data_IF_508804314200
#
_entry.id   IF_508804314200
#
_cell.length_a   1.000
_cell.length_b   1.000
_cell.length_c   1.000
_cell.angle_alpha   90.00
_cell.angle_beta   90.00
_cell.angle_gamma   90.00
#
_symmetry.space_group_name_H-M   'P 1'
#
loop_
_entity.id
_entity.type
_entity.pdbx_description
1 polymer ?
#
# COMPACT_ATOMS: atom_id res chain seq x y z
N UNK A 1 22.92 -6.87 5.85
CA UNK A 1 23.22 -6.15 7.39
C UNK A 1 22.82 -6.51 8.11
N UNK A 2 23.69 -6.80 9.13
CA UNK A 2 23.60 -7.27 11.00
C UNK A 2 23.83 -5.94 11.47
N UNK A 3 22.07 -5.97 11.97
CA UNK A 3 21.85 -4.64 13.21
C UNK A 3 23.21 -4.66 14.40
N UNK A 4 23.12 -2.86 14.48
CA UNK A 4 23.86 -2.66 15.25
C UNK A 4 23.58 -2.62 16.56
N UNK A 5 22.90 -4.08 17.20
CA UNK A 5 22.60 -4.69 18.52
C UNK A 5 22.95 -3.52 19.78
N UNK A 6 24.17 -2.92 20.02
CA UNK A 6 24.38 -2.21 21.15
C UNK A 6 24.06 -1.15 20.94
N UNK A 7 23.66 -0.49 19.56
CA UNK A 7 23.02 0.75 19.42
C UNK A 7 20.97 0.82 19.50
N UNK A 8 20.90 -0.63 18.76
CA UNK A 8 19.29 -0.97 19.08
C UNK A 8 18.70 -1.02 20.56
N UNK A 9 19.80 -1.94 21.11
CA UNK A 9 19.27 -1.76 22.97
C UNK A 9 19.44 -0.56 23.58
N UNK A 10 20.30 0.84 23.04
CA UNK A 10 20.44 1.83 23.52
C UNK A 10 19.44 2.42 23.17
N UNK A 11 19.04 3.05 22.10
CA UNK A 11 17.54 3.35 21.45
C UNK A 11 16.50 3.11 22.07
N UNK A 12 16.54 1.67 22.68
CA UNK A 12 15.16 1.36 23.48
C UNK A 12 15.31 1.75 24.48
N UNK A 13 16.22 2.02 25.05
CA UNK A 13 16.40 2.41 26.75
C UNK A 13 15.97 3.70 26.90
N UNK A 14 16.89 4.65 25.66
CA UNK A 14 16.62 5.84 25.85
C UNK A 14 15.62 6.55 24.87
N UNK A 15 14.90 5.68 24.42
CA UNK A 15 13.30 5.97 23.74
C UNK A 15 13.01 7.57 23.81
N UNK A 16 12.09 8.21 24.91
CA UNK A 16 11.81 9.30 25.54
C UNK A 16 12.08 10.62 24.88
N UNK A 17 13.94 10.01 24.97
CA UNK A 17 14.47 11.19 24.68
C UNK A 17 15.31 11.52 23.13
N UNK A 18 15.39 9.93 22.33
CA UNK A 18 15.62 9.33 21.31
C UNK A 18 14.80 9.26 20.75
N UNK A 19 13.62 9.59 20.31
CA UNK A 19 12.12 9.06 19.45
C UNK A 19 12.56 9.54 18.04
N UNK A 20 13.00 10.71 17.64
CA UNK A 20 13.04 10.50 16.50
C UNK A 20 14.53 9.53 15.83
N UNK A 21 15.02 9.56 16.22
CA UNK A 21 16.37 8.65 16.50
C UNK A 21 16.27 7.21 16.43
N UNK A 22 15.36 7.05 17.00
CA UNK A 22 14.75 5.75 17.04
C UNK A 22 13.82 5.37 15.86
N UNK A 23 13.03 6.13 15.64
CA UNK A 23 12.40 6.11 14.15
C UNK A 23 13.46 5.82 12.66
N UNK A 24 14.03 6.74 12.74
CA UNK A 24 15.25 6.48 11.95
C UNK A 24 15.89 5.03 12.04
N UNK A 25 16.36 4.64 12.79
CA UNK A 25 17.22 3.43 13.16
C UNK A 25 15.75 2.19 13.02
N UNK A 26 14.81 2.23 13.21
CA UNK A 26 13.78 1.43 12.71
C UNK A 26 13.87 1.23 11.15
N UNK A 27 13.36 2.10 10.60
CA UNK A 27 13.29 2.29 9.00
C UNK A 27 14.92 2.01 8.01
N UNK A 28 16.03 2.18 8.52
CA UNK A 28 17.09 2.09 8.03
C UNK A 28 17.75 0.84 8.40
N UNK A 29 17.44 0.37 9.82
CA UNK A 29 18.31 -0.89 9.87
C UNK A 29 17.74 -2.00 10.28
N UNK A 30 16.72 -1.53 11.62
CA UNK A 30 16.44 -2.76 12.43
C UNK A 30 15.69 -3.38 11.59
N UNK A 31 14.13 -2.81 10.86
CA UNK A 31 13.45 -3.25 10.53
C UNK A 31 13.79 -4.11 9.13
N UNK A 32 14.61 -3.24 8.76
CA UNK A 32 15.13 -4.16 6.99
C UNK A 32 15.58 -5.37 7.39
N UNK A 33 16.83 -5.24 8.84
CA UNK A 33 17.12 -6.29 8.97
C UNK A 33 16.05 -7.71 9.64
N UNK A 34 15.03 -7.36 10.28
CA UNK A 34 14.30 -8.53 10.69
C UNK A 34 13.37 -8.85 9.99
N UNK A 35 12.98 -7.59 8.41
CA UNK A 35 12.36 -8.46 7.33
C UNK A 35 12.79 -9.39 6.39
N UNK A 36 14.37 -9.20 6.41
CA UNK A 36 15.29 -10.03 6.03
C UNK A 36 15.26 -11.60 6.18
N UNK A 37 15.41 -11.44 8.45
CA UNK A 37 15.14 -13.20 8.44
C UNK A 37 13.72 -13.45 8.46
N UNK A 38 12.59 -12.50 8.61
CA UNK A 38 11.14 -13.07 8.23
C UNK A 38 11.36 -13.86 7.03
N UNK A 39 11.63 -13.13 5.90
CA UNK A 39 11.73 -13.69 4.29
C UNK A 39 12.39 -14.91 4.26
N UNK A 40 13.14 -15.33 5.12
CA UNK A 40 13.97 -16.05 4.89
C UNK A 40 13.59 -17.50 5.44
N UNK A 41 12.88 -17.50 6.63
CA UNK A 41 11.63 -18.19 7.50
C UNK A 41 10.51 -18.67 6.66
N UNK A 42 10.07 -17.82 6.28
CA UNK A 42 8.44 -17.42 5.65
C UNK A 42 8.06 -18.60 4.81
N UNK A 43 8.84 -19.16 4.20
CA UNK A 43 9.01 -20.41 3.36
C UNK A 43 8.14 -21.57 4.28
N UNK A 44 8.44 -21.48 5.10
CA UNK A 44 8.48 -22.89 6.10
C UNK A 44 7.43 -22.53 7.06
N UNK A 45 6.67 -21.65 7.25
CA UNK A 45 6.38 -21.36 8.24
C UNK A 45 4.84 -20.61 7.55
N UNK A 46 4.85 -19.98 6.70
CA UNK A 46 3.66 -19.44 6.25
C UNK A 46 3.09 -19.67 4.61
N UNK A 47 4.39 -20.64 4.09
CA UNK A 47 4.02 -20.74 3.03
C UNK A 47 3.04 -21.86 2.81
N UNK A 48 2.12 -21.41 1.21
CA UNK A 48 0.80 -22.21 1.02
C UNK A 48 1.97 -23.32 -0.45
N UNK A 49 1.00 -24.48 -0.40
CA UNK A 49 1.25 -24.86 -1.53
C UNK A 49 0.65 -24.70 -2.91
N UNK A 50 1.02 -25.48 -4.14
CA UNK A 50 0.35 -24.74 -4.93
C UNK A 50 -1.51 -25.39 -5.34
N UNK A 51 -1.62 -26.70 -4.65
CA UNK A 51 -2.71 -27.08 -4.59
C UNK A 51 -3.71 -26.52 -3.39
N UNK A 52 -3.26 -25.62 -2.74
CA UNK A 52 -3.86 -24.69 -1.43
C UNK A 52 -4.19 -23.62 -2.19
N UNK A 53 -5.34 -23.33 -3.45
CA UNK A 53 -5.43 -21.82 -3.88
C UNK A 53 -6.29 -21.24 -2.86
N UNK A 54 -5.61 -19.52 -3.28
CA UNK A 54 -6.19 -18.56 -2.50
C UNK A 54 -7.70 -18.99 -3.17
N UNK A 55 -8.75 -18.17 -1.88
CA UNK A 55 -10.39 -18.05 -2.51
C UNK A 55 -10.20 -17.12 -3.27
N UNK A 56 -10.97 -17.48 -4.61
CA UNK A 56 -11.35 -16.62 -5.86
C UNK A 56 -12.68 -15.42 -5.35
N UNK A 57 -13.39 -15.85 -4.37
CA UNK A 57 -14.02 -14.78 -3.75
C UNK A 57 -13.35 -13.94 -3.00
N UNK A 58 -14.24 -12.51 -3.18
CA UNK A 58 -13.66 -11.21 -2.62
C UNK A 58 -13.47 -11.34 -1.59
N UNK A 59 -14.19 -11.96 -0.38
CA UNK A 59 -14.80 -12.11 0.94
C UNK A 59 -13.85 -12.86 1.94
N UNK A 60 -13.85 -14.15 1.17
CA UNK A 60 -12.75 -15.28 1.44
C UNK A 60 -10.98 -14.61 1.66
N UNK A 61 -11.33 -13.80 0.44
CA UNK A 61 -9.69 -13.52 0.30
C UNK A 61 -9.33 -12.41 1.12
N UNK A 62 -10.21 -11.93 1.65
CA UNK A 62 -9.98 -10.50 2.51
C UNK A 62 -10.11 -11.14 3.86
N UNK A 63 -10.64 -12.36 3.91
CA UNK A 63 -9.90 -13.33 5.39
C UNK A 63 -8.50 -13.85 5.07
N UNK A 64 -8.32 -14.40 4.28
CA UNK A 64 -6.85 -15.02 4.15
C UNK A 64 -5.85 -13.97 4.62
N UNK A 65 -6.26 -12.63 3.99
CA UNK A 65 -5.25 -11.48 3.93
C UNK A 65 -5.05 -11.03 5.62
N UNK A 66 -6.58 -11.08 5.94
CA UNK A 66 -6.39 -10.53 7.37
C UNK A 66 -5.94 -11.50 8.32
N UNK A 67 -5.61 -12.77 7.84
CA UNK A 67 -4.87 -13.80 8.28
C UNK A 67 -3.28 -13.70 8.33
N UNK A 68 -2.87 -13.65 7.30
CA UNK A 68 -1.73 -13.30 7.04
C UNK A 68 -1.07 -12.35 7.53
N UNK A 69 -1.78 -10.76 8.02
CA UNK A 69 -1.67 -9.57 8.35
C UNK A 69 -1.23 -10.29 9.78
N UNK A 70 -2.44 -10.93 10.25
CA UNK A 70 -2.10 -11.23 11.86
C UNK A 70 -0.49 -12.35 12.57
N UNK A 71 -0.55 -12.99 11.24
CA UNK A 71 0.41 -14.25 11.45
C UNK A 71 2.17 -12.77 10.83
N UNK A 72 2.11 -12.45 10.24
CA UNK A 72 3.50 -11.30 10.27
C UNK A 72 3.29 -10.21 11.17
N UNK A 73 2.07 -9.66 11.89
CA UNK A 73 2.49 -8.98 13.06
C UNK A 73 3.04 -10.09 14.26
N UNK A 74 2.47 -11.40 14.43
CA UNK A 74 3.06 -12.31 15.35
C UNK A 74 4.76 -12.43 15.01
N UNK A 75 5.10 -12.95 14.22
CA UNK A 75 6.56 -13.07 14.05
C UNK A 75 7.19 -11.83 13.94
N UNK A 76 6.69 -10.70 13.92
CA UNK A 76 7.56 -9.35 13.78
C UNK A 76 8.00 -9.31 15.05
N UNK A 77 6.89 -9.74 16.07
CA UNK A 77 6.87 -8.98 17.43
C UNK A 77 7.89 -10.62 18.01
N UNK A 78 7.94 -11.38 17.79
CA UNK A 78 9.05 -12.49 18.25
C UNK A 78 10.56 -11.99 17.54
N UNK A 79 10.45 -11.37 16.18
CA UNK A 79 11.76 -11.15 15.83
C UNK A 79 12.51 -10.10 16.40
N UNK A 80 11.27 -9.36 17.10
CA UNK A 80 11.90 -8.24 18.02
C UNK A 80 12.12 -8.52 19.18
N UNK A 81 11.37 -9.66 19.58
CA UNK A 81 11.69 -9.99 20.95
C UNK A 81 13.09 -10.57 21.37
N UNK A 82 13.37 -11.35 20.11
CA UNK A 82 14.86 -11.67 19.89
C UNK A 82 15.77 -11.09 20.00
N UNK A 83 15.64 -10.14 19.61
CA UNK A 83 17.00 -8.87 19.36
C UNK A 83 16.81 -8.10 20.51
N UNK A 84 15.29 -7.65 21.48
CA UNK A 84 15.55 -7.11 22.97
C UNK A 84 15.82 -7.95 23.54
N UNK A 85 15.69 -8.92 24.16
CA UNK A 85 16.19 -10.05 24.70
C UNK A 85 17.77 -10.07 25.36
N UNK A 86 18.30 -9.57 25.10
CA UNK A 86 19.95 -9.22 25.29
C UNK A 86 19.76 -7.30 25.85
N UNK A 87 18.74 -6.86 26.21
CA UNK A 87 18.66 -5.33 26.39
C UNK A 87 17.94 -5.41 27.72
N UNK A 88 16.94 -3.78 28.33
CA UNK A 88 16.17 -4.02 29.49
C UNK A 88 14.89 -4.30 29.03
N UNK A 89 14.58 -4.60 28.08
CA UNK A 89 12.93 -4.97 27.47
C UNK A 89 12.92 -5.94 26.76
N UNK A 90 11.69 -6.03 27.05
CA UNK A 90 10.96 -7.60 25.75
C UNK A 90 9.90 -7.08 24.99
N UNK A 91 9.53 -7.94 24.09
CA UNK A 91 8.62 -7.68 23.26
C UNK A 91 7.64 -8.64 23.37
N UNK A 92 6.31 -8.40 23.34
CA UNK A 92 5.39 -8.82 23.47
C UNK A 92 3.75 -8.29 23.38
N UNK A 93 2.32 -8.93 23.16
CA UNK A 93 1.24 -8.59 22.96
C UNK A 93 0.36 -8.03 23.54
N UNK A 94 -0.30 -7.24 23.53
CA UNK A 94 -1.60 -7.29 24.27
C UNK A 94 -2.52 -8.44 24.42
N UNK A 95 -3.72 -8.68 25.54
CA UNK A 95 -4.17 -9.44 25.52
C UNK A 95 -5.49 -9.37 24.54
N UNK A 96 -5.86 -7.93 24.68
CA UNK A 96 -7.41 -7.46 23.93
C UNK A 96 -6.75 -7.02 22.71
N UNK A 97 -7.87 -6.98 21.85
CA UNK A 97 -7.62 -6.43 20.29
C UNK A 97 -7.46 -4.71 20.59
N UNK A 98 -6.93 -4.28 21.19
CA UNK A 98 -6.97 -3.11 21.58
C UNK A 98 -5.28 -2.59 21.09
N UNK A 99 -5.78 -1.49 20.47
CA UNK A 99 -4.55 -0.38 20.07
C UNK A 99 -3.05 -0.78 21.33
N UNK A 100 -2.20 -0.43 21.45
CA UNK A 100 -1.57 -1.38 19.88
C UNK A 100 -1.19 -2.79 19.87
N UNK A 101 -0.65 -3.36 18.78
CA UNK A 101 -0.49 -4.80 18.57
C UNK A 101 0.83 -5.51 18.93
N UNK A 102 2.03 -4.18 19.22
CA UNK A 102 3.08 -5.38 19.76
C UNK A 102 3.21 -4.07 21.36
N UNK A 103 4.07 -4.39 22.62
CA UNK A 103 4.62 -3.47 23.29
C UNK A 103 5.29 -4.09 23.94
N UNK A 104 6.74 -2.98 24.48
CA UNK A 104 7.59 -4.02 24.77
C UNK A 104 7.40 -3.33 26.18
N UNK A 105 8.29 -4.17 27.27
CA UNK A 105 8.34 -4.17 28.57
C UNK A 105 9.46 -4.38 28.92
N UNK A 106 10.24 -3.22 30.34
CA UNK A 106 11.16 -3.65 31.09
C UNK A 106 10.86 -5.07 31.83
N UNK A 107 12.05 -5.84 31.94
CA UNK A 107 12.34 -6.92 32.57
C UNK A 107 12.26 -6.91 34.21
N UNK A 108 12.39 -6.10 34.53
CA UNK A 108 12.74 -5.80 36.02
C UNK A 108 11.18 -5.50 36.34
N UNK A 109 10.93 -4.39 36.02
CA UNK A 109 9.46 -3.53 36.57
C UNK A 109 8.16 -3.74 35.99
N UNK A 110 8.26 -4.32 34.17
CA UNK A 110 7.07 -4.82 33.67
C UNK A 110 6.51 -3.25 33.47
N UNK A 111 7.44 -1.73 33.68
CA UNK A 111 7.06 -0.84 33.19
C UNK A 111 7.04 -0.59 31.02
N UNK A 112 5.62 -0.15 30.86
CA UNK A 112 5.45 -0.16 29.06
C UNK A 112 6.71 0.90 28.61
N UNK A 113 7.67 -0.04 27.73
CA UNK A 113 8.47 1.01 26.87
C UNK A 113 7.54 1.28 25.44
N UNK A 114 8.50 0.77 24.51
CA UNK A 114 7.84 1.76 23.11
C UNK A 114 6.90 0.85 22.44
N UNK A 115 5.77 0.99 22.09
CA UNK A 115 4.73 -0.07 21.63
C UNK A 115 4.10 0.56 19.80
N UNK A 116 4.23 -0.69 18.90
CA UNK A 116 4.08 -0.86 17.87
C UNK A 116 2.21 -1.27 17.17
N UNK A 117 1.91 -0.35 16.61
CA UNK A 117 0.54 -1.25 15.57
C UNK A 117 1.23 -1.77 14.38
N UNK A 118 0.76 -2.73 14.23
CA UNK A 118 1.31 -3.50 12.86
C UNK A 118 -0.21 -3.18 12.17
N UNK A 119 0.10 -2.93 10.49
CA UNK A 119 -0.47 -3.25 9.39
C UNK A 119 0.27 -3.53 8.52
N UNK A 120 -0.58 -4.75 7.88
CA UNK A 120 -0.06 -5.28 7.04
C UNK A 120 -0.45 -5.30 5.61
N UNK A 121 -0.17 -4.68 4.58
CA UNK A 121 -0.50 -4.23 3.73
C UNK A 121 -0.34 -5.17 2.20
N UNK A 122 -1.49 -6.08 1.88
CA UNK A 122 -0.82 -6.56 0.21
C UNK A 122 -1.22 -5.64 -0.84
N UNK A 123 0.35 -5.52 -1.25
CA UNK A 123 0.16 -4.86 -2.44
C UNK A 123 -0.59 -4.13 -3.85
N UNK A 124 -1.55 -5.47 -3.13
CA UNK A 124 -2.55 -5.69 -4.57
C UNK A 124 -4.09 -5.71 -4.14
N UNK A 125 -4.41 -5.22 -3.02
CA UNK A 125 -5.55 -5.31 -2.33
C UNK A 125 -6.28 -3.44 -2.19
N UNK A 126 -7.36 -3.41 -2.12
CA UNK A 126 -8.28 -2.40 -1.67
C UNK A 126 -7.91 -2.33 -0.16
N UNK A 127 -6.94 -1.87 0.80
CA UNK A 127 -7.68 -1.80 2.23
C UNK A 127 -8.39 -1.97 2.80
N UNK A 128 -9.15 -3.14 3.06
CA UNK A 128 -10.35 -3.61 4.51
C UNK A 128 -9.44 -3.95 6.09
N UNK A 129 -8.45 -4.71 5.75
CA UNK A 129 -7.45 -5.22 6.43
C UNK A 129 -6.46 -3.66 7.21
N UNK A 130 -5.88 -3.26 6.63
CA UNK A 130 -4.93 -1.73 6.78
C UNK A 130 -5.91 -0.68 7.35
N UNK A 131 -5.93 -0.78 8.35
CA UNK A 131 -6.71 0.60 9.06
C UNK A 131 -6.17 0.98 10.45
N UNK A 132 -5.83 2.12 10.28
CA UNK A 132 -5.55 3.21 11.47
C UNK A 132 -6.69 3.67 11.69
N UNK A 133 -7.37 3.92 12.66
CA UNK A 133 -8.64 4.60 13.11
C UNK A 133 -8.47 5.28 14.73
N UNK A 134 -6.97 4.38 15.11
CA UNK A 134 -6.97 5.08 16.67
C UNK A 134 -7.30 6.28 16.62
N UNK A 135 -8.12 7.07 17.51
CA UNK A 135 -7.78 8.27 18.00
C UNK A 135 -6.29 9.32 18.29
N UNK A 136 -6.19 10.02 18.19
CA UNK A 136 -5.05 10.57 18.73
C UNK A 136 -4.89 11.01 20.37
N UNK A 137 -6.31 10.68 21.27
CA UNK A 137 -6.09 10.40 22.46
C UNK A 137 -5.63 9.41 22.65
N UNK A 138 -5.95 8.59 21.78
CA UNK A 138 -5.01 6.79 22.37
C UNK A 138 -4.22 6.48 22.83
N UNK A 139 -3.08 7.43 21.78
CA UNK A 139 -1.89 7.77 21.32
C UNK A 139 -1.04 8.41 22.57
N UNK A 140 -0.12 7.51 22.83
CA UNK A 140 0.94 8.47 23.57
C UNK A 140 2.15 8.88 22.98
N UNK A 141 2.20 10.10 22.85
CA UNK A 141 3.86 10.75 22.64
C UNK A 141 4.85 9.65 22.37
N UNK A 142 6.13 9.99 21.38
CA UNK A 142 7.05 9.78 21.56
C UNK A 142 7.41 8.31 21.91
N UNK A 143 6.30 7.65 21.84
CA UNK A 143 6.06 5.74 22.41
C UNK A 143 5.36 5.22 21.56
N UNK A 144 4.30 5.45 20.78
CA UNK A 144 3.64 4.32 19.77
C UNK A 144 4.00 5.25 18.23
N UNK A 145 4.16 3.95 17.96
CA UNK A 145 4.84 4.14 16.52
C UNK A 145 3.64 3.48 15.35
N UNK A 146 3.29 3.32 14.91
CA UNK A 146 2.51 2.80 12.97
C UNK A 146 3.86 2.09 12.70
N UNK A 147 4.14 0.66 12.22
CA UNK A 147 4.25 -0.23 11.61
C UNK A 147 3.63 -0.57 10.52
N UNK A 148 4.04 -0.35 9.39
CA UNK A 148 3.37 -1.30 8.14
C UNK A 148 4.35 -1.92 7.07
N UNK A 149 3.40 -3.06 7.32
CA UNK A 149 4.84 -3.87 6.12
C UNK A 149 3.96 -4.01 5.20
N UNK A 150 4.55 -3.74 4.06
CA UNK A 150 4.19 -3.98 2.61
C UNK A 150 4.55 -5.45 1.89
N UNK A 151 3.67 -6.40 1.43
CA UNK A 151 3.59 -7.73 1.58
C UNK A 151 2.88 -8.49 0.28
N UNK A 152 3.88 -9.16 -0.64
CA UNK A 152 2.71 -9.88 -1.39
C UNK A 152 3.41 -11.43 -1.62
N UNK A 153 2.58 -11.90 -2.25
CA UNK A 153 3.22 -13.48 -2.77
C UNK A 153 3.60 -13.60 -3.47
N UNK A 154 4.98 -14.08 -3.07
CA UNK A 154 6.14 -15.03 -3.81
C UNK A 154 6.54 -16.02 -3.94
N UNK A 155 6.79 -16.66 -4.91
CA UNK A 155 7.20 -18.32 -4.65
C UNK A 155 8.52 -18.55 -5.25
N UNK A 156 8.93 -19.97 -4.27
CA UNK A 156 10.18 -20.27 -4.54
C UNK A 156 10.01 -21.88 -4.53
N UNK A 157 10.80 -22.26 -5.15
CA UNK A 157 11.44 -23.85 -5.23
C UNK A 157 11.94 -24.14 -3.74
N UNK A 158 11.13 -25.31 -2.94
CA UNK A 158 12.19 -25.94 -2.02
C UNK A 158 12.21 -27.37 -2.13
N UNK A 159 13.13 -27.71 -3.15
CA UNK A 159 13.69 -29.33 -3.57
C UNK A 159 12.75 -29.32 -4.67
N UNK A 160 11.51 -29.80 -4.51
CA UNK A 160 11.17 -30.02 -6.00
C UNK A 160 9.84 -29.56 -5.78
N UNK A 161 9.43 -28.85 -4.95
CA UNK A 161 8.02 -28.43 -4.37
C UNK A 161 8.20 -26.75 -4.83
N UNK A 162 7.22 -26.24 -5.17
CA UNK A 162 6.62 -24.84 -5.63
C UNK A 162 5.92 -24.54 -4.44
N UNK A 163 6.38 -23.54 -3.56
CA UNK A 163 5.70 -22.55 -2.30
C UNK A 163 5.69 -21.19 -2.74
N UNK A 164 4.47 -20.67 -2.27
CA UNK A 164 3.64 -19.00 -2.38
C UNK A 164 4.02 -18.76 -0.70
N UNK A 165 4.83 -17.56 -0.43
CA UNK A 165 4.47 -17.01 0.53
C UNK A 165 4.62 -15.50 0.93
N UNK A 166 4.13 -15.60 2.14
CA UNK A 166 3.88 -13.94 2.00
C UNK A 166 5.61 -13.27 2.08
N UNK A 167 5.93 -12.43 1.22
CA UNK A 167 7.41 -12.06 1.05
C UNK A 167 6.68 -10.39 1.58
N UNK A 168 7.45 -10.23 2.57
CA UNK A 168 7.43 -8.77 3.32
C UNK A 168 8.68 -7.97 2.26
N UNK A 169 8.33 -6.97 1.12
CA UNK A 169 9.34 -6.13 0.49
C UNK A 169 9.80 -5.26 0.95
N UNK A 170 9.03 -4.58 1.55
CA UNK A 170 9.06 -2.96 2.75
C UNK A 170 8.49 -3.24 4.19
N UNK A 171 8.88 -2.34 5.00
CA UNK A 171 8.40 -2.05 6.38
C UNK A 171 8.75 -0.87 6.50
N UNK A 172 7.74 0.43 7.36
CA UNK A 172 7.98 1.72 7.53
C UNK A 172 7.36 1.32 8.96
N UNK A 173 8.28 2.37 9.58
CA UNK A 173 7.64 2.78 10.98
C UNK A 173 7.62 4.69 10.88
N UNK A 174 6.68 4.76 11.66
CA UNK A 174 5.96 6.14 11.53
C UNK A 174 5.71 6.35 13.17
N UNK A 175 5.96 7.90 13.36
CA UNK A 175 4.94 8.40 14.98
C UNK A 175 3.95 8.57 14.65
N UNK A 176 3.02 7.11 15.18
CA UNK A 176 1.57 7.48 15.24
C UNK A 176 0.69 8.52 15.53
N UNK A 177 1.56 9.39 16.71
CA UNK A 177 0.65 10.60 17.05
C UNK A 177 0.54 11.56 16.32
N UNK A 178 1.94 12.02 14.89
CA UNK A 178 1.76 12.67 14.20
C UNK A 178 1.12 12.49 12.87
N UNK A 179 1.07 11.29 12.93
CA UNK A 179 -0.18 10.81 11.71
C UNK A 179 -1.55 10.41 11.69
N UNK A 180 -1.63 10.58 13.05
CA UNK A 180 -3.26 10.48 13.42
C UNK A 180 -3.40 11.81 13.77
N UNK A 181 -3.09 13.19 14.07
CA UNK A 181 -3.19 14.51 14.35
C UNK A 181 -3.57 15.64 12.94
N UNK A 182 -2.63 14.44 11.78
CA UNK A 182 -3.00 14.86 10.61
C UNK A 182 -4.06 14.42 10.10
N UNK A 183 -4.54 12.99 10.09
CA UNK A 183 -5.51 12.73 9.65
C UNK A 183 -6.97 13.53 10.72
N UNK A 184 -6.98 13.37 11.65
CA UNK A 184 -7.91 13.58 12.26
C UNK A 184 -8.68 15.77 12.02
N UNK A 185 -7.36 16.05 12.00
CA UNK A 185 -7.36 17.66 11.28
C UNK A 185 -7.84 17.60 9.90
N UNK A 186 -7.29 16.52 8.80
CA UNK A 186 -7.66 17.02 7.94
C UNK A 186 -9.24 16.47 7.66
N UNK A 187 -9.62 14.64 8.45
CA UNK A 187 -11.27 14.58 8.32
C UNK A 187 -12.20 15.85 8.68
N UNK A 188 -11.80 16.57 10.14
CA UNK A 188 -12.16 17.55 10.63
C UNK A 188 -12.69 18.41 9.65
N UNK A 189 -11.78 19.08 8.71
CA UNK A 189 -11.71 20.05 7.67
C UNK A 189 -12.40 19.77 6.41
N UNK A 190 -12.31 18.41 6.37
CA UNK A 190 -13.66 18.02 5.18
C UNK A 190 -15.38 18.14 5.58
N UNK A 191 -15.97 19.13 4.94
CA UNK A 191 -17.36 19.46 5.12
C UNK A 191 -17.97 18.25 3.94
N UNK A 192 -17.70 17.45 3.69
CA UNK A 192 -18.07 16.36 2.35
C UNK A 192 -19.24 16.90 1.47
N UNK A 193 -19.81 16.05 1.16
CA UNK A 193 -21.08 16.11 -0.08
C UNK A 193 -22.65 16.53 1.50
N UNK A 194 -22.27 16.23 2.54
CA UNK A 194 -23.03 16.32 3.23
C UNK A 194 -23.41 17.71 4.11
N UNK A 195 -22.64 18.47 3.64
CA UNK A 195 -23.18 20.36 4.15
C UNK A 195 -23.04 20.19 5.93
N UNK A 196 -22.50 19.25 6.43
CA UNK A 196 -22.76 19.50 7.45
C UNK A 196 -20.96 18.95 8.51
N UNK A 197 -20.84 19.54 9.29
CA UNK A 197 -19.47 19.58 10.05
C UNK A 197 -19.53 17.64 10.51
N UNK A 198 -18.42 17.05 10.26
CA UNK A 198 -18.17 15.91 10.59
C UNK A 198 -17.56 15.67 11.81
N UNK A 199 -17.84 15.42 12.84
CA UNK A 199 -16.96 15.14 14.71
C UNK A 199 -16.12 14.09 14.73
N UNK A 200 -15.63 14.25 15.81
CA UNK A 200 -14.88 13.23 16.55
C UNK A 200 -15.49 13.12 18.30
N UNK A 201 -16.14 12.13 18.78
CA UNK A 201 -16.50 12.39 20.08
C UNK A 201 -15.75 11.01 20.91
N UNK A 202 -16.68 10.76 22.26
CA UNK A 202 -16.00 9.63 23.17
C UNK A 202 -16.00 8.32 22.04
N UNK A 203 -17.25 7.78 21.61
CA UNK A 203 -17.35 7.24 20.72
C UNK A 203 -16.50 6.57 19.68
N UNK A 204 -15.86 8.01 19.33
CA UNK A 204 -15.11 7.85 17.69
C UNK A 204 -15.45 9.20 17.03
N UNK A 205 -15.19 8.71 15.53
CA UNK A 205 -15.61 9.69 14.60
C UNK A 205 -17.04 9.25 14.40
N UNK A 206 -17.55 10.66 13.96
CA UNK A 206 -19.15 10.40 13.51
C UNK A 206 -19.42 11.25 12.43
N UNK A 207 -20.02 10.57 11.29
CA UNK A 207 -20.80 11.33 9.95
C UNK A 207 -22.34 11.69 9.96
N UNK A 208 -22.46 12.85 9.66
CA UNK A 208 -23.97 13.15 9.70
C UNK A 208 -25.14 12.14 8.68
N UNK A 209 -25.99 11.99 8.96
CA UNK A 209 -26.81 10.99 8.67
C UNK A 209 -27.79 12.02 7.66
N UNK A 210 -28.53 12.60 8.71
CA UNK A 210 -29.50 14.07 8.06
C UNK A 210 -29.01 15.07 8.63
N UNK A 211 -29.09 16.16 7.36
CA UNK A 211 -28.65 17.66 7.54
C UNK A 211 -29.70 18.38 8.01
N UNK A 212 -30.11 19.15 9.17
CA UNK A 212 -30.88 20.33 9.33
C UNK A 212 -30.81 21.14 10.38
N UNK A 213 -30.85 22.33 10.22
CA UNK A 213 -30.81 23.40 11.27
C UNK A 213 -30.54 22.79 12.80
N UNK A 214 -31.95 22.22 12.74
CA UNK A 214 -32.38 22.35 14.24
C UNK A 214 -32.55 20.45 14.64
N UNK A 215 -32.12 19.75 13.30
CA UNK A 215 -32.46 18.38 14.01
C UNK A 215 -31.09 17.30 13.19
N UNK A 216 -30.29 17.68 13.19
CA UNK A 216 -28.79 17.05 12.92
C UNK A 216 -28.95 15.77 13.47
N UNK A 217 -28.59 14.50 12.54
CA UNK A 217 -28.11 13.05 13.48
C UNK A 217 -27.24 12.55 12.96
N UNK A 218 -26.17 12.01 14.40
CA UNK A 218 -24.91 11.27 13.58
C UNK A 218 -25.06 9.80 13.29
N UNK A 219 -24.24 9.55 12.56
CA UNK A 219 -23.57 8.06 13.16
C UNK A 219 -22.29 7.72 13.11
N UNK A 220 -22.14 6.40 13.86
CA UNK A 220 -20.19 6.36 13.90
C UNK A 220 -20.27 6.20 12.02
N UNK A 221 -18.72 6.74 11.76
CA UNK A 221 -17.67 6.31 10.65
C UNK A 221 -17.53 4.86 10.68
N UNK A 222 -17.89 4.69 9.06
CA UNK A 222 -18.16 2.97 8.67
C UNK A 222 -16.77 2.76 8.35
N UNK A 223 -15.53 3.25 9.21
CA UNK A 223 -14.24 2.64 8.91
C UNK A 223 -13.31 3.17 7.72
N UNK A 224 -13.81 4.20 7.57
CA UNK A 224 -12.97 4.83 6.05
C UNK A 224 -12.16 5.85 6.99
N UNK A 225 -12.26 6.09 8.16
CA UNK A 225 -11.53 7.69 8.93
C UNK A 225 -10.04 6.79 8.67
N UNK A 226 -9.58 5.18 8.72
CA UNK A 226 -8.18 5.18 9.23
C UNK A 226 -8.02 4.36 8.22
N UNK A 227 -8.37 4.37 6.84
CA UNK A 227 -7.72 3.72 5.22
C UNK A 227 -6.43 4.67 5.15
N UNK A 228 -5.16 3.04 5.33
CA UNK A 228 -3.82 4.31 5.17
C UNK A 228 -3.22 4.66 4.33
N UNK A 229 -3.85 3.76 3.29
CA UNK A 229 -3.32 4.44 1.63
C UNK A 229 -4.27 6.25 1.77
N UNK A 230 -5.38 6.38 2.49
CA UNK A 230 -5.58 7.60 2.33
C UNK A 230 -5.84 8.26 3.67
N UNK A 231 -4.78 7.99 4.49
CA UNK A 231 -4.86 8.82 5.65
C UNK A 231 -4.75 10.18 5.16
N UNK A 232 -3.70 10.51 4.86
CA UNK A 232 -3.21 11.97 4.38
C UNK A 232 -3.29 12.60 3.03
N UNK A 233 -4.42 13.15 2.46
CA UNK A 233 -4.44 14.18 1.27
C UNK A 233 -3.32 14.98 1.34
N UNK A 234 -1.89 14.30 0.44
CA UNK A 234 -1.04 15.28 0.17
C UNK A 234 -0.87 16.87 -0.86
N UNK A 235 -2.05 16.87 -1.47
CA UNK A 235 -2.12 18.19 -2.07
C UNK A 235 -3.12 19.23 -0.60
N UNK A 236 -4.14 18.46 -0.46
CA UNK A 236 -4.36 19.04 0.88
C UNK A 236 -3.58 19.88 1.83
N UNK A 237 -2.89 18.81 2.27
CA UNK A 237 -1.61 19.36 3.58
C UNK A 237 -0.65 20.35 2.51
N UNK A 238 -0.66 20.16 1.33
CA UNK A 238 0.65 20.84 0.89
C UNK A 238 -0.27 22.98 0.66
N UNK A 239 -1.68 22.82 0.47
CA UNK A 239 -2.33 23.62 0.29
C UNK A 239 -2.60 24.52 1.76
N UNK A 240 -2.54 23.87 3.00
CA UNK A 240 -3.43 24.18 4.11
C UNK A 240 -2.48 25.47 4.58
N UNK A 241 -3.25 26.26 5.26
CA UNK A 241 -3.08 27.56 6.13
C UNK A 241 -2.72 27.39 7.49
N UNK A 242 -3.55 26.07 7.90
CA UNK A 242 -4.00 25.97 8.96
C UNK A 242 -2.03 25.50 9.75
N UNK A 243 -2.24 26.37 11.02
CA UNK A 243 -0.64 26.42 11.67
C UNK A 243 -0.32 25.12 11.90
N UNK A 244 -1.03 24.61 12.98
CA UNK A 244 -0.78 23.25 13.61
C UNK A 244 -0.55 22.02 12.17
N UNK A 245 -0.88 22.05 10.86
CA UNK A 245 -0.59 21.19 9.50
C UNK A 245 0.40 21.85 9.04
N UNK A 246 0.92 22.89 8.87
CA UNK A 246 1.69 23.53 8.51
C UNK A 246 3.36 22.75 9.33
N UNK A 247 3.16 23.05 10.94
CA UNK A 247 3.94 22.36 11.48
C UNK A 247 4.54 20.95 11.61
N UNK A 248 3.21 20.21 11.65
CA UNK A 248 3.40 18.87 11.29
C UNK A 248 3.42 18.27 9.81
N UNK A 249 3.53 18.72 8.74
CA UNK A 249 3.58 18.58 7.41
C UNK A 249 5.56 18.69 7.08
N UNK A 250 6.35 19.37 8.23
CA UNK A 250 7.07 19.13 8.08
C UNK A 250 7.97 17.89 9.05
N UNK A 251 7.30 17.21 9.74
CA UNK A 251 7.57 16.03 10.59
C UNK A 251 8.42 14.96 9.61
N UNK A 252 9.14 14.11 10.14
CA UNK A 252 10.03 12.94 9.36
C UNK A 252 9.19 12.06 9.02
N UNK A 253 8.12 11.45 9.58
CA UNK A 253 7.02 10.49 9.46
C UNK A 253 6.16 11.55 8.42
N UNK A 254 5.85 12.27 7.95
CA UNK A 254 4.96 12.38 6.62
C UNK A 254 6.20 12.64 5.52
N UNK A 255 7.16 12.47 5.85
CA UNK A 255 8.30 11.78 4.42
C UNK A 255 8.12 10.71 4.23
N UNK A 256 8.43 10.28 5.29
CA UNK A 256 8.27 8.37 5.57
C UNK A 256 6.80 7.95 5.11
N UNK A 257 5.95 8.63 5.31
CA UNK A 257 4.28 8.34 4.98
C UNK A 257 4.34 8.22 3.23
N UNK A 258 4.94 9.32 2.83
CA UNK A 258 4.54 9.80 1.25
C UNK A 258 5.18 8.85 0.67
N UNK A 259 6.38 7.97 1.16
CA UNK A 259 7.53 7.21 0.51
C UNK A 259 6.86 5.64 0.62
N UNK A 260 6.01 5.70 1.97
CA UNK A 260 4.93 4.08 1.85
C UNK A 260 4.10 4.01 0.75
N UNK A 261 3.24 5.06 0.40
CA UNK A 261 2.29 5.70 -0.69
C UNK A 261 2.67 5.46 -1.98
N UNK A 262 4.01 5.73 -1.85
CA UNK A 262 4.80 5.88 -2.80
C UNK A 262 5.31 4.58 -3.73
N UNK A 263 6.12 3.68 -2.71
CA UNK A 263 6.08 2.48 -2.91
C UNK A 263 5.24 1.43 -3.01
N UNK A 264 4.17 1.30 -2.34
CA UNK A 264 2.68 0.91 -2.19
C UNK A 264 2.23 1.18 -4.27
N UNK A 265 2.06 2.07 -4.20
CA UNK A 265 1.89 1.92 -5.66
C UNK A 265 3.09 1.88 -6.85
N UNK A 266 4.08 1.81 -6.67
CA UNK A 266 4.54 1.16 -7.73
C UNK A 266 4.59 0.18 -7.45
N UNK A 267 4.96 -1.02 -6.66
CA UNK A 267 4.86 -2.42 -6.57
C UNK A 267 3.48 -2.96 -7.09
N UNK A 268 2.40 -1.96 -6.59
CA UNK A 268 1.40 -2.42 -7.72
C UNK A 268 1.62 -2.60 -8.92
N UNK A 269 1.73 -1.31 -9.99
CA UNK A 269 2.04 -1.07 -11.19
C UNK A 269 3.17 -2.48 -11.50
N UNK A 270 4.02 -1.98 -11.07
CA UNK A 270 5.42 -3.46 -11.39
C UNK A 270 4.52 -4.58 -11.19
N UNK A 271 3.68 -5.26 -10.48
CA UNK A 271 3.02 -6.74 -10.51
C UNK A 271 2.11 -6.93 -11.62
N UNK A 272 0.90 -5.78 -11.88
CA UNK A 272 0.48 -5.81 -13.28
C UNK A 272 1.18 -5.68 -14.04
N UNK A 273 2.26 -5.34 -14.47
CA UNK A 273 3.28 -5.10 -15.36
C UNK A 273 4.08 -6.79 -15.75
N UNK A 274 4.64 -7.07 -14.64
CA UNK A 274 4.75 -8.60 -15.13
C UNK A 274 3.57 -10.24 -15.10
N UNK A 275 2.48 -9.26 -14.46
CA UNK A 275 1.21 -10.12 -15.15
C UNK A 275 1.17 -10.24 -16.56
N UNK A 276 1.25 -8.99 -16.70
CA UNK A 276 0.88 -8.74 -18.51
C UNK A 276 1.82 -9.25 -19.31
N UNK A 277 2.96 -8.78 -19.07
CA UNK A 277 4.34 -9.65 -19.57
C UNK A 277 4.46 -11.03 -19.91
N UNK A 278 3.77 -11.90 -18.41
CA UNK A 278 4.12 -13.05 -18.36
C UNK A 278 2.90 -13.86 -19.13
N UNK A 279 1.55 -13.16 -19.64
CA UNK A 279 0.44 -13.17 -20.73
C UNK A 279 0.62 -13.29 -21.56
N UNK A 280 1.45 -12.17 -22.03
CA UNK A 280 2.17 -11.85 -23.58
C UNK A 280 2.94 -13.22 -23.88
N UNK A 281 3.77 -13.64 -23.47
CA UNK A 281 4.12 -15.09 -23.44
C UNK A 281 5.45 -14.34 -24.31
N UNK A 282 5.96 -13.01 -23.96
CA UNK A 282 6.98 -12.19 -24.92
C UNK A 282 8.56 -13.04 -24.65
N UNK A 283 8.91 -13.65 -25.68
CA UNK A 283 10.12 -14.84 -25.27
C UNK A 283 11.29 -14.73 -24.84
N UNK A 284 11.46 -12.95 -24.98
CA UNK A 284 12.69 -12.94 -24.33
C UNK A 284 12.77 -11.61 -23.54
N UNK A 285 13.97 -11.44 -22.72
CA UNK A 285 14.08 -10.44 -21.75
C UNK A 285 13.61 -8.88 -21.85
N UNK A 286 12.19 -8.59 -20.90
CA UNK A 286 11.44 -8.17 -20.49
C UNK A 286 12.25 -6.94 -19.58
N UNK A 287 13.18 -6.07 -19.79
CA UNK A 287 13.75 -4.75 -19.37
C UNK A 287 12.41 -4.04 -18.98
N UNK A 288 12.12 -3.74 -17.34
CA UNK A 288 11.19 -2.72 -17.17
C UNK A 288 11.70 -1.72 -17.11
N UNK A 289 12.15 -0.52 -18.07
CA UNK A 289 12.70 0.90 -17.44
C UNK A 289 11.64 1.40 -16.78
N UNK A 290 12.24 1.15 -15.17
CA UNK A 290 11.52 2.41 -14.52
C UNK A 290 11.93 3.75 -14.46
N UNK A 291 13.11 4.28 -15.04
CA UNK A 291 13.63 5.28 -14.92
C UNK A 291 12.81 6.93 -15.24
N UNK A 292 11.78 5.97 -16.24
CA UNK A 292 10.31 7.26 -16.62
C UNK A 292 9.82 7.77 -15.98
N UNK A 293 9.69 6.58 -14.77
CA UNK A 293 8.60 7.36 -13.69
C UNK A 293 8.79 8.44 -12.69
N UNK A 294 9.86 9.36 -13.93
CA UNK A 294 10.35 9.97 -13.40
C UNK A 294 9.15 11.08 -12.81
N UNK A 295 9.35 11.41 -11.87
CA UNK A 295 8.40 12.99 -10.94
C UNK A 295 6.61 13.02 -11.62
N UNK A 296 5.80 12.32 -11.54
CA UNK A 296 4.35 12.88 -11.65
C UNK A 296 3.66 13.34 -10.35
N UNK A 297 3.20 14.36 -10.43
CA UNK A 297 2.86 14.71 -9.37
C UNK A 297 1.60 14.33 -8.57
N UNK A 298 0.98 14.08 -7.41
CA UNK A 298 0.26 13.12 -6.71
C UNK A 298 -1.19 13.32 -7.26
N UNK A 299 -1.36 13.80 -8.51
CA UNK A 299 -3.06 14.15 -9.06
C UNK A 299 -3.29 13.03 -10.01
N UNK A 300 -2.04 12.61 -10.59
CA UNK A 300 -2.23 11.20 -11.52
C UNK A 300 -1.15 10.23 -11.66
N UNK A 301 -0.82 8.92 -11.30
CA UNK A 301 0.57 8.43 -11.79
C UNK A 301 0.13 8.12 -13.15
N UNK A 302 1.42 7.99 -14.07
CA UNK A 302 1.63 7.55 -15.60
C UNK A 302 2.93 6.90 -15.14
N UNK A 303 2.68 5.67 -15.35
CA UNK A 303 3.96 4.10 -15.72
C UNK A 303 4.13 4.76 -16.95
N UNK A 304 5.62 4.84 -17.94
CA UNK A 304 5.81 4.41 -18.86
C UNK A 304 6.75 2.73 -18.72
N UNK A 305 6.36 1.78 -19.40
CA UNK A 305 7.43 0.12 -19.10
C UNK A 305 7.14 0.32 -20.33
N UNK A 306 8.41 0.28 -21.02
CA UNK A 306 9.15 -0.21 -22.48
C UNK A 306 9.56 -1.35 -22.23
N UNK A 307 8.98 -2.31 -22.81
CA UNK A 307 9.00 -3.73 -23.26
C UNK A 307 9.48 -3.74 -24.02
N UNK A 308 11.26 -3.91 -24.33
CA UNK A 308 12.20 -4.46 -24.95
C UNK A 308 11.79 -5.71 -25.78
N UNK A 309 10.65 -6.30 -26.50
CA UNK A 309 10.97 -7.48 -27.24
C UNK A 309 10.54 -6.75 -28.59
N UNK A 310 11.49 -6.61 -29.41
CA UNK A 310 12.08 -5.84 -30.86
C UNK A 310 10.75 -5.34 -31.45
N UNK A 311 9.14 -5.10 -31.47
CA UNK A 311 8.71 -4.54 -31.68
C UNK A 311 7.19 -3.61 -30.96
N UNK A 312 7.20 -3.96 -29.29
CA UNK A 312 6.38 -2.94 -28.94
C UNK A 312 6.61 -2.13 -27.73
N UNK A 313 6.56 -0.91 -27.93
CA UNK A 313 5.74 -0.16 -26.63
C UNK A 313 4.78 -0.27 -25.84
N UNK A 314 4.95 -0.12 -24.60
CA UNK A 314 3.76 -0.50 -23.66
C UNK A 314 3.95 0.84 -23.03
N UNK A 315 2.94 2.02 -22.90
CA UNK A 315 2.39 2.86 -21.85
C UNK A 315 1.42 2.18 -20.82
N UNK A 316 1.63 2.55 -19.88
CA UNK A 316 0.54 2.18 -18.87
C UNK A 316 -0.29 3.89 -17.98
N UNK A 317 -1.30 3.93 -18.38
CA UNK A 317 -1.64 5.25 -17.49
C UNK A 317 -2.27 4.69 -16.53
N UNK A 318 -2.22 5.50 -15.30
CA UNK A 318 -3.05 4.95 -14.01
C UNK A 318 -3.97 6.63 -13.73
N UNK A 319 -4.64 6.40 -12.69
CA UNK A 319 -5.21 7.99 -12.02
C UNK A 319 -6.02 7.21 -10.46
N UNK A 320 -5.55 8.03 -10.07
CA UNK A 320 -5.77 8.16 -8.21
C UNK A 320 -6.99 8.50 -7.76
N UNK A 321 -7.57 8.99 -8.93
CA UNK A 321 -8.84 10.15 -8.01
C UNK A 321 -10.02 8.93 -8.51
N UNK A 322 -9.65 7.91 -8.56
CA UNK A 322 -11.55 7.32 -9.39
C UNK A 322 -11.92 7.93 -10.59
N UNK A 323 -11.50 9.02 -10.38
CA UNK A 323 -12.27 10.08 -11.84
C UNK A 323 -12.10 8.98 -12.97
N UNK A 324 -13.05 9.33 -14.01
CA UNK A 324 -13.54 8.44 -15.36
C UNK A 324 -12.38 9.67 -16.24
N UNK A 325 -11.50 9.65 -16.57
CA UNK A 325 -10.32 9.83 -17.47
C UNK A 325 -11.04 10.42 -18.86
N UNK A 326 -11.20 11.51 -19.33
CA UNK A 326 -12.25 11.56 -20.37
C UNK A 326 -11.68 11.23 -21.58
N UNK A 327 -12.45 11.02 -22.73
CA UNK A 327 -11.41 10.47 -23.26
C UNK A 327 -10.69 11.66 -24.38
N UNK A 328 -10.63 12.66 -23.97
CA UNK A 328 -9.78 14.41 -24.05
C UNK A 328 -8.93 14.06 -23.60
N UNK A 329 -8.95 13.84 -22.11
CA UNK A 329 -7.57 13.97 -21.25
C UNK A 329 -6.45 12.84 -21.41
N UNK A 330 -7.55 11.75 -22.06
CA UNK A 330 -6.44 10.70 -22.21
C UNK A 330 -5.85 10.99 -23.88
N UNK A 331 -6.37 11.65 -24.31
CA UNK A 331 -5.57 12.04 -25.81
C UNK A 331 -4.35 13.72 -25.80
N UNK A 332 -4.49 14.21 -24.25
CA UNK A 332 -3.80 14.90 -24.25
C UNK A 332 -2.81 14.30 -23.27
N UNK A 333 -3.11 13.39 -22.57
CA UNK A 333 -1.64 12.83 -21.94
C UNK A 333 -1.14 11.55 -22.79
N UNK A 334 -1.98 11.24 -24.14
CA UNK A 334 -1.12 10.51 -25.07
C UNK A 334 -0.16 11.67 -26.41
N UNK A 335 1.28 11.84 -25.53
CA UNK A 335 2.24 12.31 -26.58
C UNK A 335 1.83 11.50 -27.80
N UNK A 336 1.62 11.69 -29.14
CA UNK A 336 1.43 11.29 -30.63
C UNK A 336 3.16 10.63 -30.40
N UNK A 337 3.03 9.63 -29.56
CA UNK A 337 4.13 8.33 -31.01
C UNK A 337 3.21 8.20 -31.62
N UNK A 338 3.67 7.48 -33.03
CA UNK A 338 3.23 7.20 -33.95
C UNK A 338 2.00 6.15 -34.38
N UNK A 339 1.67 6.41 -35.44
CA UNK A 339 -0.06 6.33 -36.02
C UNK A 339 -0.58 4.89 -35.55
N UNK A 340 0.51 3.96 -34.43
CA UNK A 340 0.10 2.59 -34.35
C UNK A 340 -0.26 2.68 -32.57
N UNK A 341 -1.20 3.26 -31.87
CA UNK A 341 -1.50 3.13 -30.59
C UNK A 341 -2.72 2.23 -30.30
N UNK A 342 -2.73 1.08 -29.65
CA UNK A 342 -3.71 0.63 -28.69
C UNK A 342 -4.28 1.32 -27.53
N UNK A 343 -5.17 1.71 -26.83
CA UNK A 343 -5.75 1.59 -25.83
C UNK A 343 -6.75 1.28 -24.97
N UNK A 344 -6.15 -0.13 -23.83
CA UNK A 344 -6.36 -1.35 -23.42
C UNK A 344 -7.53 -0.42 -21.89
N UNK A 345 -8.43 -0.14 -21.60
CA UNK A 345 -9.10 -0.34 -20.26
C UNK A 345 -9.14 -0.97 -19.55
N UNK A 346 -8.88 -0.98 -18.39
CA UNK A 346 -8.98 -2.46 -17.35
C UNK A 346 -9.92 -1.55 -16.38
N UNK A 347 -10.84 -2.87 -16.20
CA UNK A 347 -11.50 -2.30 -14.84
C UNK A 347 -10.89 -1.86 -13.45
N UNK A 348 -11.26 -0.74 -12.70
CA UNK A 348 -10.84 0.08 -11.42
C UNK A 348 -11.09 -1.25 -10.20
N UNK A 349 -9.93 -1.86 -9.64
CA UNK A 349 -9.78 -2.22 -8.07
C UNK A 349 -8.97 -1.19 -7.29
N UNK A 350 -8.58 -0.13 -8.04
CA UNK A 350 -7.56 0.75 -7.51
C UNK A 350 -8.20 2.41 -8.35
N UNK A 351 -9.12 2.19 -8.73
CA UNK A 351 -9.38 3.84 -10.01
C UNK A 351 -8.82 3.99 -11.10
N UNK A 352 -7.90 3.12 -11.44
CA UNK A 352 -6.72 3.24 -12.31
C UNK A 352 -7.35 2.76 -13.65
N UNK A 353 -7.10 3.26 -14.60
CA UNK A 353 -7.48 3.25 -15.66
C UNK A 353 -6.09 2.90 -17.11
N UNK A 354 -5.48 1.67 -16.65
CA UNK A 354 -4.96 1.43 -17.87
C UNK A 354 -4.90 1.51 -19.16
N UNK A 355 -4.08 1.76 -20.14
CA UNK A 355 -4.41 1.99 -21.66
C UNK A 355 -3.02 1.73 -22.07
N UNK A 356 -3.01 0.17 -23.01
CA UNK A 356 -1.67 0.31 -23.20
C UNK A 356 -0.55 1.22 -24.09
N UNK A 357 -1.09 1.34 -25.29
CA UNK A 357 -0.25 1.45 -26.43
C UNK A 357 0.94 0.80 -26.69
N UNK A 358 0.90 -0.02 -28.29
CA UNK A 358 1.73 -0.94 -28.76
C UNK A 358 2.30 -0.92 -29.95
N UNK A 359 2.90 0.18 -29.86
CA UNK A 359 3.84 0.86 -31.03
C UNK A 359 4.75 -0.36 -31.80
N UNK A 360 4.07 -1.01 -33.26
CA UNK A 360 4.88 -1.83 -33.92
C UNK A 360 5.61 -1.16 -35.12
N UNK A 361 6.82 -1.79 -35.13
CA UNK A 361 7.82 -0.99 -36.08
C UNK A 361 7.93 -1.30 -37.75
N UNK A 362 6.89 -1.91 -38.20
CA UNK A 362 6.73 -2.10 -39.58
C UNK A 362 5.51 -1.78 -40.02
N UNK A 363 5.36 -0.56 -40.74
CA UNK A 363 4.76 -0.49 -42.39
C UNK A 363 3.77 -1.07 -42.31
N UNK A 364 2.64 -1.45 -41.75
CA UNK A 364 1.40 -1.94 -42.36
C UNK A 364 0.28 -1.26 -41.40
N UNK A 365 -0.61 -1.26 -42.58
CA UNK A 365 -2.16 -0.72 -42.32
C UNK A 365 -2.38 -0.01 -40.64
N UNK A 366 -3.24 1.21 -40.23
CA UNK A 366 -3.41 1.69 -39.63
C UNK A 366 -4.35 0.84 -39.07
N UNK A 367 -4.37 0.79 -37.54
CA UNK A 367 -5.85 0.62 -37.10
C UNK A 367 -6.53 1.51 -36.92
N UNK A 368 -7.45 2.00 -37.12
CA UNK A 368 -8.27 2.45 -37.24
C UNK A 368 -9.24 2.19 -36.42
N UNK A 369 -9.15 2.05 -35.28
CA UNK A 369 -10.03 2.05 -34.43
C UNK A 369 -10.08 2.27 -32.50
N UNK A 370 -10.18 2.79 -31.73
CA UNK A 370 -9.84 3.11 -30.41
C UNK A 370 -11.25 2.33 -30.28
N UNK A 371 -11.01 0.72 -30.04
CA UNK A 371 -12.11 0.04 -29.50
C UNK A 371 -11.90 -0.26 -28.02
N UNK A 372 -12.76 0.34 -26.82
CA UNK A 372 -12.60 0.54 -25.58
C UNK A 372 -13.36 -0.75 -25.54
N UNK A 373 -12.66 -1.73 -25.09
CA UNK A 373 -13.04 -2.98 -24.86
C UNK A 373 -13.38 -3.16 -22.78
N UNK A 374 -14.49 -3.50 -22.90
CA UNK A 374 -15.11 -3.51 -21.36
C UNK A 374 -14.90 -4.79 -20.93
N UNK A 375 -13.86 -5.14 -19.74
CA UNK A 375 -13.62 -6.17 -19.33
C UNK A 375 -14.48 -6.39 -18.55
N UNK A 376 -15.41 -7.45 -18.83
CA UNK A 376 -16.74 -8.06 -17.69
C UNK A 376 -16.02 -8.91 -16.95
N UNK A 377 -16.28 -8.78 -15.43
CA UNK A 377 -16.32 -9.58 -14.67
C UNK A 377 -16.71 -10.54 -14.64
N UNK A 378 -16.21 -12.22 -14.67
CA UNK A 378 -17.19 -13.44 -14.72
C UNK A 378 -18.40 -13.52 -14.02
N UNK A 379 -19.27 -12.98 -15.52
CA UNK A 379 -20.27 -14.19 -14.84
C UNK A 379 -20.87 -14.95 -16.43
N UNK A 380 -20.95 -16.27 -15.95
CA UNK A 380 -21.39 -17.36 -16.83
C UNK A 380 -20.80 -17.53 -18.23
N UNK A 381 -19.75 -16.92 -19.04
CA UNK A 381 -19.32 -16.77 -20.66
C UNK A 381 -17.78 -16.62 -20.72
N UNK A 382 -17.19 -17.78 -21.15
CA UNK A 382 -16.18 -17.71 -21.54
C UNK A 382 -15.51 -16.37 -22.09
N UNK A 383 -14.57 -15.84 -21.43
CA UNK A 383 -13.97 -14.42 -22.06
C UNK A 383 -13.11 -14.66 -22.90
N UNK A 384 -12.77 -14.11 -24.25
CA UNK A 384 -11.63 -13.94 -25.15
C UNK A 384 -10.81 -13.55 -24.28
N UNK A 385 -9.65 -14.38 -23.83
CA UNK A 385 -8.43 -13.87 -22.81
C UNK A 385 -7.62 -12.82 -22.98
N UNK A 386 -6.92 -11.84 -22.47
CA UNK A 386 -6.06 -10.59 -22.68
C UNK A 386 -5.33 -11.46 -24.28
N UNK A 387 -4.60 -12.22 -24.06
CA UNK A 387 -4.08 -12.87 -24.98
C UNK A 387 -4.85 -13.04 -26.10
N UNK A 388 -6.11 -13.88 -26.47
CA UNK A 388 -6.64 -13.61 -27.28
C UNK A 388 -7.11 -12.52 -28.20
N UNK A 389 -7.46 -11.62 -27.53
CA UNK A 389 -7.12 -10.08 -27.87
C UNK A 389 -5.81 -9.69 -28.32
N UNK A 390 -4.83 -9.34 -27.89
CA UNK A 390 -3.59 -9.10 -28.08
C UNK A 390 -2.72 -10.25 -29.41
N UNK A 391 -2.89 -11.51 -29.23
CA UNK A 391 -2.73 -12.10 -30.41
C UNK A 391 -3.66 -11.89 -31.58
N UNK A 392 -4.82 -11.47 -31.25
CA UNK A 392 -6.06 -10.55 -32.66
C UNK A 392 -5.04 -9.58 -33.35
N UNK A 393 -4.90 -8.59 -32.21
CA UNK A 393 -4.23 -7.26 -32.28
C UNK A 393 -2.77 -7.39 -33.29
N UNK A 394 -2.12 -8.40 -32.70
CA UNK A 394 -1.09 -8.78 -33.34
C UNK A 394 -0.77 -9.41 -34.94
N UNK A 395 -1.91 -10.08 -34.75
CA UNK A 395 -1.84 -11.17 -36.39
C UNK A 395 -2.72 -10.67 -37.47
N UNK A 396 -3.32 -9.13 -36.94
CA UNK A 396 -4.03 -7.90 -38.13
C UNK A 396 -2.82 -7.03 -38.64
#
# INVERSE_FOLDING_TARGET
MTTDLPRTLQLFNDYHHRFDELLVHLNEELLPSLITSLNNSSPQHFGKLDHEPLPKNERNLTDARTRIGVLLEYALAFALDDVLKHGDYRAGFLVANQFPDITTRHVGTFAQGVRLEVKAIQAVAEEKAANFGTLVRDILPEQDILCVLLWDWHTVALGTTQVDYPHIYRAFALDARVIAKIRDILWLSQTGDYQSPKLIDIAGALVPINYDADTTTYKLEEKNLGKLTRLIDMTLLAATTHTQLVELRNASSVAVYQDLIRTAYNFGIERVMRSIATSIKLKTGVSIDFSLLGSFNLNGFAAVALLESVSVDILVIGNDTGRQLSKDNLKTLIVPYEDNTVVIEMRPKFGWRMGIIVTTEQGKRPVRQIKSVRWQGISGKKPATLRDHLQYLISG
#
